data_IF_524973012540
#
_entry.id   IF_524973012540
#
_cell.length_a   1.000
_cell.length_b   1.000
_cell.length_c   1.000
_cell.angle_alpha   90.00
_cell.angle_beta   90.00
_cell.angle_gamma   90.00
#
_symmetry.space_group_name_H-M   'P 1'
#
loop_
_entity.id
_entity.type
_entity.pdbx_description
1 polymer ?
#
# COMPACT_ATOMS: atom_id res chain seq x y z
N UNK A 1 4.21 12.48 -1.68
CA UNK A 1 6.00 13.37 -1.84
C UNK A 1 6.35 13.57 -0.06
N UNK A 2 5.38 14.11 0.40
CA UNK A 2 6.08 14.06 2.23
C UNK A 2 6.66 12.44 2.07
N UNK A 3 6.40 11.24 2.34
CA UNK A 3 7.37 10.38 2.99
C UNK A 3 8.36 9.99 1.95
N UNK A 4 8.60 10.21 0.68
CA UNK A 4 9.20 10.26 -0.43
C UNK A 4 10.68 11.20 -0.02
N UNK A 5 10.34 12.42 0.71
CA UNK A 5 11.30 13.25 1.25
C UNK A 5 12.00 13.12 2.47
N UNK A 6 11.52 12.07 3.25
CA UNK A 6 11.63 11.74 4.74
C UNK A 6 12.34 10.48 4.42
N UNK A 7 11.72 9.81 3.88
CA UNK A 7 12.29 8.34 3.85
C UNK A 7 12.98 7.67 2.76
N UNK A 8 13.28 8.39 1.36
CA UNK A 8 13.48 8.12 0.19
C UNK A 8 15.17 7.88 0.18
N UNK A 9 15.62 7.95 0.85
CA UNK A 9 17.40 8.38 1.12
C UNK A 9 17.94 6.74 1.80
N UNK A 10 16.80 6.04 1.92
CA UNK A 10 16.93 4.84 3.09
C UNK A 10 16.49 3.77 1.63
N UNK A 11 15.48 3.92 1.33
CA UNK A 11 15.16 2.45 0.15
C UNK A 11 14.21 2.93 -1.19
N UNK A 12 14.02 4.24 -1.19
CA UNK A 12 13.69 4.69 -2.75
C UNK A 12 12.36 4.86 -2.69
N UNK A 13 11.95 4.82 -1.21
CA UNK A 13 9.87 4.96 -1.00
C UNK A 13 9.49 3.52 -2.32
N UNK A 14 10.07 2.69 -1.99
CA UNK A 14 9.74 1.65 -2.45
C UNK A 14 8.16 0.82 -2.16
N UNK A 15 7.08 1.48 -2.37
CA UNK A 15 5.72 1.23 -1.74
C UNK A 15 4.82 0.75 -2.98
N UNK A 16 5.56 0.53 -3.98
CA UNK A 16 4.33 -0.02 -5.11
C UNK A 16 5.43 -1.00 -6.28
N UNK A 17 4.99 -2.25 -5.89
CA UNK A 17 5.60 -3.11 -6.91
C UNK A 17 5.85 -3.08 -8.61
N UNK A 18 4.90 -2.60 -9.22
CA UNK A 18 4.69 -2.08 -10.01
C UNK A 18 5.95 -0.89 -11.02
N UNK A 19 5.96 -0.19 -10.05
CA UNK A 19 6.80 1.13 -10.28
C UNK A 19 8.07 0.94 -9.71
N UNK A 20 8.79 -0.35 -9.43
CA UNK A 20 9.67 -0.67 -9.25
C UNK A 20 10.11 -2.08 -9.88
N UNK A 21 9.29 -3.31 -10.38
CA UNK A 21 9.32 -4.37 -11.16
C UNK A 21 9.51 -3.92 -12.80
N UNK A 22 8.96 -3.10 -12.93
CA UNK A 22 8.90 -2.81 -14.37
C UNK A 22 9.79 -1.52 -15.12
N UNK A 23 10.36 -0.73 -14.33
CA UNK A 23 11.67 -0.13 -14.67
C UNK A 23 13.01 -1.19 -14.83
N UNK A 24 12.66 -2.15 -13.54
CA UNK A 24 13.82 -3.13 -13.77
C UNK A 24 14.21 -4.23 -15.02
N UNK A 25 12.80 -5.02 -15.69
CA UNK A 25 12.96 -5.63 -16.59
C UNK A 25 13.15 -4.87 -17.76
N UNK A 26 12.53 -3.28 -17.75
CA UNK A 26 13.23 -3.19 -19.01
C UNK A 26 14.51 -2.50 -19.13
N UNK A 27 15.10 -2.29 -17.90
CA UNK A 27 16.17 -2.36 -17.59
C UNK A 27 17.68 -3.33 -18.18
N UNK A 28 16.80 -4.47 -17.53
CA UNK A 28 17.45 -5.76 -18.14
C UNK A 28 17.77 -5.83 -19.43
N UNK A 29 16.19 -5.94 -20.15
CA UNK A 29 16.43 -5.67 -21.43
C UNK A 29 17.24 -4.80 -22.14
N UNK A 30 17.54 -3.29 -21.98
CA UNK A 30 18.85 -2.14 -22.45
C UNK A 30 19.51 -2.72 -21.90
N UNK A 31 19.99 -3.98 -21.95
CA UNK A 31 21.67 -4.32 -21.51
C UNK A 31 22.13 -4.71 -20.20
N UNK A 32 21.59 -3.65 -19.01
CA UNK A 32 22.28 -3.89 -17.61
C UNK A 32 22.64 -5.12 -17.12
N UNK A 33 21.86 -6.14 -17.62
CA UNK A 33 21.73 -7.48 -17.43
C UNK A 33 21.27 -7.47 -15.49
N UNK A 34 21.77 -9.45 -15.43
CA UNK A 34 20.92 -9.72 -14.13
C UNK A 34 21.22 -8.76 -12.83
N UNK A 35 22.28 -7.60 -12.78
CA UNK A 35 22.59 -6.94 -11.53
C UNK A 35 21.60 -5.85 -11.13
N UNK A 36 20.57 -5.70 -12.65
CA UNK A 36 19.51 -4.52 -11.90
C UNK A 36 18.42 -5.59 -10.55
N UNK A 37 18.53 -6.69 -10.69
CA UNK A 37 17.86 -7.08 -9.20
C UNK A 37 19.08 -7.65 -8.14
N UNK A 38 19.76 -7.52 -7.98
CA UNK A 38 20.80 -7.57 -7.24
C UNK A 38 21.76 -6.24 -6.35
N UNK A 39 21.56 -5.84 -5.30
CA UNK A 39 22.37 -5.02 -4.78
C UNK A 39 23.00 -5.42 -3.52
N UNK A 40 24.28 -5.52 -3.64
CA UNK A 40 25.67 -5.67 -3.04
C UNK A 40 25.06 -7.43 -2.48
N UNK A 41 25.41 -8.13 -4.23
CA UNK A 41 24.97 -9.73 -3.63
C UNK A 41 23.51 -9.88 -2.50
N UNK A 42 22.58 -8.76 -2.45
CA UNK A 42 20.90 -9.31 -2.02
C UNK A 42 19.96 -9.14 -2.84
N UNK A 43 19.23 -10.01 -3.17
CA UNK A 43 18.09 -9.94 -3.51
C UNK A 43 17.37 -8.79 -3.40
N UNK A 44 17.49 -7.31 -3.77
CA UNK A 44 16.70 -6.15 -3.14
C UNK A 44 15.71 -6.40 -3.92
N UNK A 45 15.55 -6.35 -5.49
CA UNK A 45 14.28 -6.66 -6.27
C UNK A 45 13.05 -6.93 -4.91
N UNK A 46 13.33 -7.98 -4.36
CA UNK A 46 12.04 -9.06 -3.53
C UNK A 46 11.38 -7.92 -2.25
N UNK A 47 12.44 -6.81 -2.14
CA UNK A 47 11.48 -5.86 -0.85
C UNK A 47 10.31 -5.11 -1.56
N UNK A 48 10.70 -4.22 -2.60
CA UNK A 48 9.78 -3.10 -2.87
C UNK A 48 8.87 -4.34 -3.38
N UNK A 49 8.69 -5.87 -3.92
CA UNK A 49 7.64 -6.46 -4.56
C UNK A 49 6.76 -6.85 -3.53
N UNK A 50 7.59 -7.66 -2.14
CA UNK A 50 7.24 -8.10 -0.88
C UNK A 50 6.34 -7.02 -0.09
N UNK A 51 7.27 -6.41 0.38
CA UNK A 51 6.50 -5.32 1.46
C UNK A 51 5.31 -4.25 1.12
N UNK A 52 5.03 -4.02 -0.10
CA UNK A 52 3.76 -3.24 -0.27
C UNK A 52 2.50 -4.11 0.33
N UNK A 53 2.68 -5.45 0.01
CA UNK A 53 1.56 -6.00 -0.06
C UNK A 53 1.66 -6.86 1.50
N UNK A 54 2.70 -6.54 2.14
CA UNK A 54 2.32 -7.04 3.67
C UNK A 54 1.75 -5.34 4.49
N UNK A 55 2.63 -4.31 4.02
CA UNK A 55 2.50 -3.23 4.24
C UNK A 55 1.03 -2.31 4.47
N UNK A 56 0.59 -2.46 3.14
CA UNK A 56 -0.50 -2.30 2.70
C UNK A 56 -1.80 -2.37 3.22
N UNK A 57 -1.94 -4.02 3.38
CA UNK A 57 -3.02 -4.18 4.87
C UNK A 57 -2.84 -3.88 6.05
N UNK A 58 -1.24 -3.91 6.57
CA UNK A 58 -1.38 -4.02 7.64
C UNK A 58 -1.87 -2.19 8.25
N UNK A 59 -1.35 -1.06 7.16
CA UNK A 59 -1.77 0.10 7.33
C UNK A 59 -3.57 0.12 7.25
N UNK A 60 -3.96 -0.16 6.30
CA UNK A 60 -5.58 -0.26 6.42
C UNK A 60 -6.57 -0.92 7.51
N UNK A 61 -5.73 -1.80 8.38
CA UNK A 61 -5.83 -2.39 9.46
C UNK A 61 -5.85 -1.17 10.53
N UNK A 62 -4.52 -0.58 10.69
CA UNK A 62 -4.40 0.11 11.51
C UNK A 62 -5.25 1.11 11.15
N UNK A 63 -5.66 2.30 10.29
CA UNK A 63 -6.53 2.95 9.59
C UNK A 63 -8.01 2.50 10.95
N UNK A 64 -8.62 1.57 10.11
CA UNK A 64 -9.64 0.93 10.76
C UNK A 64 -9.93 0.82 12.50
N UNK A 65 -8.15 0.09 12.80
CA UNK A 65 -8.72 -0.11 14.11
C UNK A 65 -8.34 1.56 14.88
N UNK A 66 -8.07 2.84 14.62
CA UNK A 66 -7.79 3.70 15.47
C UNK A 66 -8.55 4.92 14.90
N UNK A 67 -9.18 4.71 13.56
CA UNK A 67 -10.16 5.83 12.84
C UNK A 67 -11.27 5.72 12.46
N UNK A 68 -11.59 3.94 11.33
CA UNK A 68 -12.16 3.83 11.12
C UNK A 68 -13.60 3.31 11.34
N UNK A 69 -13.30 2.37 13.14
CA UNK A 69 -14.18 2.24 14.15
C UNK A 69 -14.71 3.32 14.73
N UNK A 70 -14.27 4.33 14.71
CA UNK A 70 -14.69 5.28 15.85
C UNK A 70 -15.65 6.48 15.50
N UNK A 71 -16.17 5.98 14.05
CA UNK A 71 -16.48 6.88 12.72
C UNK A 71 -17.57 6.49 12.73
N UNK A 72 -18.98 7.24 13.06
CA UNK A 72 -20.15 6.71 12.93
C UNK A 72 -20.47 6.70 10.97
N UNK A 73 -21.34 5.14 10.41
CA UNK A 73 -20.66 4.62 9.13
C UNK A 73 -22.30 5.45 8.76
N UNK A 74 -22.53 6.02 7.53
CA UNK A 74 -23.24 6.42 6.20
C UNK A 74 -24.51 5.06 6.37
N UNK A 75 -24.15 3.73 6.97
CA UNK A 75 -24.44 2.90 6.68
C UNK A 75 -25.55 2.23 7.89
N UNK A 76 -24.77 3.10 8.59
CA UNK A 76 -25.29 2.88 10.47
C UNK A 76 -26.88 3.81 10.35
N UNK A 77 -26.65 5.11 10.00
CA UNK A 77 -27.59 6.12 9.54
C UNK A 77 -28.77 5.57 8.70
N UNK A 78 -28.36 5.04 7.27
CA UNK A 78 -29.25 4.51 6.71
C UNK A 78 -30.14 2.97 7.42
N UNK A 79 -29.25 2.31 8.30
CA UNK A 79 -30.14 1.33 9.11
C UNK A 79 -31.41 2.16 9.95
N UNK A 80 -30.86 2.70 10.97
CA UNK A 80 -31.42 3.48 11.88
C UNK A 80 -33.01 4.55 11.02
N UNK A 81 -32.31 4.59 9.80
CA UNK A 81 -33.51 5.33 9.02
C UNK A 81 -34.53 4.54 8.89
N UNK A 82 -34.26 3.40 8.25
CA UNK A 82 -34.70 2.26 7.64
C UNK A 82 -36.13 1.70 8.75
N UNK A 83 -35.36 1.20 10.32
CA UNK A 83 -35.91 0.86 11.37
C UNK A 83 -36.76 1.98 12.09
N UNK A 84 -36.63 3.04 11.70
CA UNK A 84 -38.04 3.99 12.03
C UNK A 84 -38.74 4.22 11.26
N UNK A 85 -38.89 4.17 9.99
CA UNK A 85 -39.76 3.91 8.46
C UNK A 85 -40.64 2.64 8.89
N UNK A 86 -39.88 1.87 9.22
CA UNK A 86 -40.40 1.01 9.17
C UNK A 86 -41.81 0.51 10.78
N UNK A 87 -41.11 1.33 11.80
CA UNK A 87 -41.98 1.66 13.29
C UNK A 87 -43.27 2.38 13.07
N UNK A 88 -43.31 2.98 11.66
CA UNK A 88 -43.86 4.18 11.48
C UNK A 88 -45.49 3.59 10.98
N UNK A 89 -45.39 2.78 10.00
CA UNK A 89 -46.16 1.67 9.12
C UNK A 89 -47.11 0.68 10.20
#
# INVERSE_FOLDING_TARGET
MLIGMAWGMNSGYSLNPARDFGPRIFTYFAGYGLKVFSYRNHKWFLVPLISPFLGGPLGAWLYQFSVGFHIPSELDEIEEECKMLQKSN
#
